data_IF_458098675525
#
_entry.id   IF_458098675525
#
_cell.length_a   1.000
_cell.length_b   1.000
_cell.length_c   1.000
_cell.angle_alpha   90.00
_cell.angle_beta   90.00
_cell.angle_gamma   90.00
#
_symmetry.space_group_name_H-M   'P 1'
#
loop_
_entity.id
_entity.type
_entity.pdbx_description
1 polymer ?
#
# COMPACT_ATOMS: atom_id res chain seq x y z
N UNK A 1 25.93 -24.17 -3.25
CA UNK A 1 27.48 -23.48 -3.58
C UNK A 1 26.91 -21.66 -3.63
N UNK A 2 28.48 -20.96 -3.26
CA UNK A 2 28.56 -19.46 -3.00
C UNK A 2 28.17 -19.14 -4.43
N UNK A 3 28.72 -19.97 -5.53
CA UNK A 3 28.48 -19.86 -6.68
C UNK A 3 26.71 -19.45 -7.44
N UNK A 4 25.76 -20.21 -6.99
CA UNK A 4 24.23 -19.96 -6.98
C UNK A 4 23.84 -18.56 -6.39
N UNK A 5 24.60 -18.10 -6.16
CA UNK A 5 24.21 -15.74 -5.89
C UNK A 5 24.94 -15.63 -7.14
N UNK A 6 23.90 -14.91 -8.00
CA UNK A 6 23.82 -14.35 -8.68
C UNK A 6 24.40 -12.51 -9.04
N UNK A 7 25.81 -12.74 -8.50
CA UNK A 7 26.59 -11.73 -8.30
C UNK A 7 26.41 -10.78 -9.74
N UNK A 8 26.20 -10.96 -10.67
CA UNK A 8 25.93 -9.70 -11.70
C UNK A 8 24.52 -8.98 -11.29
N UNK A 9 23.57 -9.80 -11.51
CA UNK A 9 22.03 -8.74 -10.64
C UNK A 9 22.56 -8.12 -9.45
N UNK A 10 23.06 -8.94 -8.64
CA UNK A 10 23.36 -7.92 -7.23
C UNK A 10 24.28 -6.71 -7.78
N UNK A 11 25.59 -6.61 -8.61
CA UNK A 11 25.92 -5.78 -9.24
C UNK A 11 25.15 -4.92 -9.97
N UNK A 12 24.22 -4.88 -10.64
CA UNK A 12 23.55 -4.29 -11.41
C UNK A 12 22.53 -3.63 -10.35
N UNK A 13 21.64 -4.13 -9.46
CA UNK A 13 20.84 -3.48 -8.63
C UNK A 13 20.94 -2.66 -7.62
N UNK A 14 22.69 -2.82 -7.22
CA UNK A 14 23.14 -2.14 -6.15
C UNK A 14 24.20 -0.74 -6.76
N UNK A 15 24.23 -0.98 -7.96
CA UNK A 15 25.14 0.07 -8.59
C UNK A 15 23.55 1.56 -9.27
N UNK A 16 22.30 0.61 -9.29
CA UNK A 16 21.38 1.80 -9.55
C UNK A 16 21.01 2.69 -8.45
N UNK A 17 21.78 2.48 -7.31
CA UNK A 17 21.75 3.20 -5.89
C UNK A 17 23.07 3.88 -5.37
N UNK A 18 24.02 3.84 -6.39
CA UNK A 18 25.25 3.73 -5.49
C UNK A 18 26.12 3.17 -5.27
N UNK A 19 25.94 2.19 -4.66
CA UNK A 19 26.30 0.98 -3.80
C UNK A 19 27.49 0.10 -4.56
N UNK A 20 28.58 -0.22 -4.47
CA UNK A 20 29.02 -1.59 -4.50
C UNK A 20 28.44 -2.82 -4.14
N UNK A 21 28.05 -3.78 -4.85
CA UNK A 21 28.26 -5.29 -4.69
C UNK A 21 29.52 -6.43 -5.05
N UNK A 22 30.10 -6.80 -3.69
CA UNK A 22 31.58 -7.81 -4.14
C UNK A 22 30.87 -8.95 -2.61
N UNK A 23 31.68 -9.83 -3.48
CA UNK A 23 31.33 -10.98 -1.89
C UNK A 23 31.78 -10.88 -0.97
N UNK A 24 32.78 -9.38 -0.48
CA UNK A 24 32.43 -9.15 0.90
C UNK A 24 31.54 -8.83 1.23
N UNK A 25 30.65 -7.68 0.67
CA UNK A 25 29.39 -7.42 1.09
C UNK A 25 28.30 -8.19 1.33
N UNK A 26 28.59 -9.44 -0.15
CA UNK A 26 27.39 -10.17 0.21
C UNK A 26 27.56 -11.04 2.10
N UNK A 27 28.66 -11.14 2.07
CA UNK A 27 28.94 -11.95 3.41
C UNK A 27 28.31 -10.83 4.86
N UNK A 28 28.85 -9.41 4.45
CA UNK A 28 28.26 -8.67 5.72
C UNK A 28 27.10 -8.50 5.69
N UNK A 29 26.35 -8.63 4.59
CA UNK A 29 24.77 -8.38 4.12
C UNK A 29 24.04 -9.99 4.77
N UNK A 30 24.67 -11.03 5.19
CA UNK A 30 24.31 -12.29 5.60
C UNK A 30 23.92 -13.28 4.14
N UNK A 31 23.84 -12.71 3.20
CA UNK A 31 23.84 -13.10 1.60
C UNK A 31 24.63 -14.87 1.71
N UNK A 32 26.10 -14.99 2.13
CA UNK A 32 26.38 -16.23 2.32
C UNK A 32 26.42 -16.76 3.93
N UNK A 33 26.39 -17.94 4.46
CA UNK A 33 26.96 -18.52 5.62
C UNK A 33 28.02 -19.20 5.52
N UNK A 34 28.20 -19.89 6.49
CA UNK A 34 29.20 -20.77 6.80
C UNK A 34 28.44 -22.20 7.35
N UNK A 35 28.32 -23.46 6.18
CA UNK A 35 27.72 -24.39 6.44
C UNK A 35 28.72 -25.97 6.12
N UNK A 36 29.15 -26.62 7.21
CA UNK A 36 30.40 -27.67 6.70
C UNK A 36 31.22 -27.11 6.37
N UNK A 37 31.98 -25.96 6.58
CA UNK A 37 33.13 -25.38 6.05
C UNK A 37 33.50 -24.76 4.50
N UNK A 38 31.87 -25.19 3.81
CA UNK A 38 31.67 -24.58 2.49
C UNK A 38 30.65 -23.09 2.88
N UNK A 39 30.91 -22.08 1.83
CA UNK A 39 30.17 -21.35 1.91
C UNK A 39 28.83 -21.23 0.94
N UNK A 40 27.52 -21.17 1.44
CA UNK A 40 26.55 -21.46 1.07
C UNK A 40 25.67 -20.20 1.01
N UNK A 41 24.81 -20.04 0.03
CA UNK A 41 23.74 -18.95 0.44
C UNK A 41 22.91 -19.46 1.30
N UNK A 42 22.71 -18.13 2.09
CA UNK A 42 21.08 -18.30 2.80
C UNK A 42 19.86 -18.30 2.63
N UNK A 43 18.85 -18.48 3.03
CA UNK A 43 17.71 -18.34 2.33
C UNK A 43 17.22 -17.45 2.30
N UNK A 44 17.45 -16.16 2.83
CA UNK A 44 17.70 -14.58 2.32
C UNK A 44 18.24 -14.36 0.53
N UNK A 45 19.45 -14.97 0.76
CA UNK A 45 20.29 -14.91 -0.22
C UNK A 45 19.83 -15.64 -1.64
N UNK A 46 19.65 -16.90 -1.16
CA UNK A 46 18.99 -17.68 -2.57
C UNK A 46 17.57 -16.96 -2.94
N UNK A 47 16.76 -16.34 -2.13
CA UNK A 47 15.26 -15.49 -2.62
C UNK A 47 15.75 -14.16 -3.35
N UNK A 48 16.60 -13.47 -2.61
CA UNK A 48 17.41 -12.18 -3.12
C UNK A 48 18.18 -11.81 -4.38
N UNK A 49 18.95 -13.13 -3.94
CA UNK A 49 19.81 -13.14 -5.90
C UNK A 49 20.68 -14.61 -5.81
N UNK A 50 19.68 -15.39 -6.09
CA UNK A 50 20.06 -16.37 -5.88
C UNK A 50 19.38 -16.90 -7.90
N UNK A 51 20.41 -17.51 -8.66
CA UNK A 51 20.15 -18.07 -10.21
C UNK A 51 19.16 -18.47 -9.94
N UNK A 52 18.23 -18.31 -11.15
CA UNK A 52 16.91 -18.42 -11.53
C UNK A 52 16.53 -19.69 -11.23
N UNK A 53 16.78 -20.70 -12.03
CA UNK A 53 16.86 -22.47 -12.19
C UNK A 53 16.72 -22.81 -10.55
N UNK A 54 17.98 -22.38 -9.92
CA UNK A 54 18.37 -23.07 -8.50
C UNK A 54 17.59 -22.67 -7.22
N UNK A 55 17.05 -21.43 -7.21
CA UNK A 55 16.25 -20.28 -6.47
C UNK A 55 14.60 -21.26 -6.70
N UNK A 56 13.96 -21.57 -8.40
CA UNK A 56 12.83 -21.82 -8.55
C UNK A 56 12.59 -23.39 -7.88
N UNK A 57 13.99 -23.95 -8.20
CA UNK A 57 14.13 -25.74 -7.60
C UNK A 57 13.73 -25.50 -5.80
N UNK A 58 14.55 -24.55 -5.28
CA UNK A 58 14.80 -24.97 -3.65
C UNK A 58 13.30 -23.99 -3.44
N UNK A 59 12.80 -22.63 -3.46
CA UNK A 59 11.47 -21.89 -3.31
C UNK A 59 10.72 -21.76 -4.72
N UNK A 60 9.47 -23.00 -5.04
CA UNK A 60 8.44 -23.15 -5.96
C UNK A 60 7.71 -22.48 -5.59
N UNK A 61 7.38 -21.95 -4.39
CA UNK A 61 6.27 -21.24 -4.07
C UNK A 61 6.67 -19.82 -3.35
N UNK A 62 7.93 -19.18 -3.51
CA UNK A 62 8.17 -17.84 -3.74
C UNK A 62 7.63 -17.19 -4.57
N UNK A 63 6.99 -17.71 -5.84
CA UNK A 63 6.48 -16.98 -7.39
C UNK A 63 5.54 -16.20 -6.73
N UNK A 64 4.54 -14.87 -7.23
CA UNK A 64 4.11 -13.86 -7.15
C UNK A 64 3.07 -13.82 -7.48
N UNK A 65 2.04 -14.35 -7.48
CA UNK A 65 0.80 -14.21 -8.23
C UNK A 65 -0.41 -12.97 -8.64
N UNK A 66 0.00 -12.19 -10.02
CA UNK A 66 -0.90 -11.21 -10.24
C UNK A 66 -1.98 -11.63 -11.36
N UNK A 67 -3.25 -10.82 -10.51
CA UNK A 67 -4.25 -11.17 -12.03
C UNK A 67 -4.72 -9.57 -11.67
N UNK A 68 -5.78 -8.93 -12.83
CA UNK A 68 -6.52 -8.49 -12.74
C UNK A 68 -7.76 -9.13 -13.16
N UNK A 69 -8.83 -8.78 -12.70
CA UNK A 69 -10.05 -9.37 -12.22
C UNK A 69 -11.22 -8.05 -13.03
N UNK A 70 -12.28 -8.44 -13.77
CA UNK A 70 -13.29 -7.72 -14.16
C UNK A 70 -14.59 -7.85 -12.88
N UNK A 71 -15.13 -6.79 -12.11
CA UNK A 71 -15.94 -6.33 -11.30
C UNK A 71 -15.33 -6.75 -10.03
N UNK A 72 -15.75 -7.33 -8.78
CA UNK A 72 -15.63 -7.31 -7.54
C UNK A 72 -15.38 -8.60 -6.90
N UNK A 73 -15.32 -9.98 -7.96
CA UNK A 73 -15.06 -10.93 -7.95
C UNK A 73 -14.15 -12.10 -8.56
N UNK A 74 -13.57 -13.13 -8.37
CA UNK A 74 -12.53 -13.80 -9.04
C UNK A 74 -12.74 -14.91 -10.02
N UNK A 75 -14.01 -14.21 -10.18
CA UNK A 75 -14.53 -15.17 -11.57
C UNK A 75 -13.71 -14.39 -13.69
N UNK A 76 -14.16 -13.59 -13.42
CA UNK A 76 -13.45 -13.07 -14.81
C UNK A 76 -12.17 -12.41 -14.95
N UNK A 77 -11.07 -13.31 -15.47
CA UNK A 77 -9.20 -12.98 -15.48
C UNK A 77 -9.67 -11.83 -16.84
N UNK A 78 -9.11 -10.54 -16.46
CA UNK A 78 -8.92 -9.70 -17.83
C UNK A 78 -6.97 -9.76 -17.56
N UNK A 79 -6.23 -10.29 -16.92
CA UNK A 79 -4.80 -10.38 -17.05
C UNK A 79 -4.19 -11.14 -15.99
N UNK A 80 -3.70 -11.81 -16.20
CA UNK A 80 -2.37 -12.87 -15.08
C UNK A 80 -1.01 -12.46 -15.75
N UNK A 81 -0.27 -12.61 -14.57
CA UNK A 81 1.13 -12.80 -14.41
C UNK A 81 1.67 -12.86 -13.36
N UNK A 82 2.28 -14.74 -13.23
CA UNK A 82 2.94 -15.17 -12.24
C UNK A 82 4.40 -15.04 -12.63
N UNK A 83 5.04 -14.27 -11.42
CA UNK A 83 6.20 -13.72 -11.06
C UNK A 83 7.31 -14.75 -10.70
N UNK A 84 8.42 -15.40 -11.67
CA UNK A 84 9.24 -16.37 -10.71
C UNK A 84 10.79 -15.17 -11.12
N UNK A 85 10.83 -14.41 -10.36
CA UNK A 85 12.05 -13.46 -10.03
C UNK A 85 12.40 -13.66 -8.65
N UNK A 86 13.64 -12.86 -8.70
CA UNK A 86 14.60 -12.41 -7.31
C UNK A 86 13.59 -11.33 -6.78
N UNK A 87 13.90 -11.57 -5.74
CA UNK A 87 12.34 -10.13 -4.51
C UNK A 87 12.60 -8.97 -5.24
N UNK A 88 14.08 -8.82 -5.40
CA UNK A 88 14.08 -6.69 -5.64
C UNK A 88 13.84 -6.88 -7.46
N UNK A 89 13.59 -8.07 -8.25
CA UNK A 89 13.54 -7.80 -9.74
C UNK A 89 11.44 -8.25 -9.95
N UNK A 90 11.35 -8.53 -8.59
CA UNK A 90 9.91 -9.23 -8.47
C UNK A 90 9.17 -8.02 -8.25
N UNK A 91 9.66 -6.66 -6.81
CA UNK A 91 9.15 -6.04 -7.09
C UNK A 91 8.82 -5.03 -7.59
N UNK A 92 10.01 -4.86 -8.61
CA UNK A 92 9.91 -3.90 -10.20
C UNK A 92 8.85 -4.49 -10.86
N UNK A 93 8.29 -5.95 -11.10
CA UNK A 93 7.81 -6.41 -12.13
C UNK A 93 6.18 -6.17 -11.64
N UNK A 94 5.86 -6.76 -10.29
CA UNK A 94 5.01 -6.59 -9.48
C UNK A 94 4.22 -4.94 -9.63
N UNK A 95 5.27 -4.27 -9.06
CA UNK A 95 4.71 -2.24 -9.14
C UNK A 95 4.12 -2.04 -10.63
N UNK A 96 5.34 -2.75 -11.61
CA UNK A 96 4.82 -2.84 -13.06
C UNK A 96 3.33 -3.07 -13.39
N UNK A 97 2.91 -4.29 -12.67
CA UNK A 97 1.71 -4.80 -13.53
C UNK A 97 0.59 -3.70 -12.68
N UNK A 98 1.18 -3.52 -11.24
CA UNK A 98 0.30 -2.68 -10.58
C UNK A 98 -0.66 -1.12 -11.52
N UNK A 99 1.00 -0.97 -11.65
CA UNK A 99 0.71 0.66 -12.42
C UNK A 99 0.00 0.51 -13.70
N UNK A 100 0.24 -0.92 -14.57
CA UNK A 100 -0.43 -1.09 -16.04
C UNK A 100 -1.99 -1.16 -15.82
N UNK A 101 -2.15 -1.56 -14.25
CA UNK A 101 -4.00 -1.85 -14.11
C UNK A 101 -4.70 -0.95 -13.23
N UNK A 102 -3.94 -0.22 -12.96
CA UNK A 102 -4.19 1.40 -12.12
C UNK A 102 -4.12 2.88 -12.24
N UNK A 103 -3.46 2.92 -13.41
CA UNK A 103 -3.06 4.28 -14.33
C UNK A 103 -4.88 5.07 -15.03
N UNK A 104 -5.30 5.66 -14.74
CA UNK A 104 -6.53 6.20 -14.95
C UNK A 104 -6.64 7.36 -16.21
N UNK A 105 -5.19 7.66 -16.06
CA UNK A 105 -5.07 8.38 -17.65
C UNK A 105 -4.29 9.65 -17.22
N UNK A 106 -4.24 10.34 -18.12
CA UNK A 106 -2.90 11.31 -18.04
C UNK A 106 -3.63 12.96 -18.24
N UNK A 107 -3.07 14.02 -16.97
CA UNK A 107 -2.81 15.30 -16.98
C UNK A 107 -2.12 16.03 -17.61
N UNK A 108 -2.65 17.48 -18.48
CA UNK A 108 -1.69 17.94 -19.15
C UNK A 108 -1.40 19.43 -18.58
N UNK A 109 -0.23 19.53 -17.34
CA UNK A 109 0.15 20.59 -16.75
C UNK A 109 1.39 20.95 -17.78
N UNK A 110 0.90 22.00 -18.26
CA UNK A 110 1.82 22.53 -19.35
C UNK A 110 2.75 21.27 -20.18
N UNK A 111 4.08 21.89 -20.55
CA UNK A 111 4.57 20.97 -21.80
C UNK A 111 4.86 19.74 -21.42
N UNK A 112 4.65 19.28 -20.47
CA UNK A 112 4.63 17.86 -19.49
C UNK A 112 3.56 16.87 -19.12
N UNK A 113 3.34 15.80 -19.72
CA UNK A 113 2.50 15.07 -19.41
C UNK A 113 2.44 14.40 -18.16
N UNK A 114 1.82 13.80 -17.05
CA UNK A 114 1.99 13.51 -15.66
C UNK A 114 0.48 12.49 -15.87
N UNK A 115 1.35 11.61 -15.21
CA UNK A 115 0.28 10.29 -15.01
C UNK A 115 -0.70 10.38 -13.76
N UNK A 116 -1.62 10.21 -13.86
CA UNK A 116 -2.89 9.94 -12.82
C UNK A 116 -3.15 8.50 -12.50
N UNK A 117 -2.99 8.07 -11.55
CA UNK A 117 -3.00 6.92 -10.71
C UNK A 117 -4.29 7.27 -9.85
N UNK A 118 -5.41 5.66 -9.63
CA UNK A 118 -6.02 5.19 -8.87
C UNK A 118 -5.69 5.05 -7.31
N UNK A 119 -4.33 5.03 -7.07
CA UNK A 119 -3.95 4.56 -5.62
C UNK A 119 -2.46 5.52 -5.82
N UNK A 120 -2.17 6.14 -4.82
CA UNK A 120 -1.02 6.83 -4.30
C UNK A 120 0.20 6.00 -4.69
N UNK A 121 0.81 5.88 -5.45
CA UNK A 121 2.17 5.51 -5.41
C UNK A 121 3.36 4.65 -4.63
N UNK A 122 3.23 5.87 -3.75
CA UNK A 122 4.18 5.19 -2.79
C UNK A 122 3.05 4.47 -1.71
N UNK A 123 1.89 4.17 -1.64
CA UNK A 123 0.81 3.55 -0.78
C UNK A 123 1.33 1.73 -1.10
N UNK A 124 0.70 1.96 -2.65
CA UNK A 124 1.27 0.72 -3.23
C UNK A 124 2.77 0.25 -3.31
N UNK A 125 3.57 1.09 -3.23
CA UNK A 125 4.89 0.68 -3.37
C UNK A 125 5.05 0.00 -1.76
N UNK A 126 4.45 0.24 -0.85
CA UNK A 126 5.17 0.12 0.73
C UNK A 126 4.48 -1.29 1.12
N UNK A 127 2.60 -1.03 0.22
CA UNK A 127 2.16 -2.76 0.36
C UNK A 127 2.83 -3.45 0.09
N UNK A 128 2.65 -3.20 -1.58
CA UNK A 128 4.11 -4.45 -2.28
C UNK A 128 5.04 -4.93 -1.33
N UNK A 129 6.50 -4.22 -1.19
CA UNK A 129 7.31 -4.32 -0.51
C UNK A 129 6.88 -5.16 1.33
N UNK A 130 5.76 -4.20 1.45
CA UNK A 130 5.85 -5.53 3.07
C UNK A 130 5.19 -6.32 2.64
N UNK A 131 4.63 -7.09 1.64
CA UNK A 131 3.97 -8.10 1.31
C UNK A 131 5.42 -9.56 1.05
N UNK A 132 6.58 -8.96 0.27
CA UNK A 132 8.08 -9.77 0.11
C UNK A 132 8.78 -9.78 1.32
N UNK A 133 8.70 -8.25 1.86
CA UNK A 133 9.82 -8.70 2.91
C UNK A 133 9.03 -9.10 4.65
N UNK A 134 8.02 -9.13 4.51
CA UNK A 134 7.22 -9.86 5.94
C UNK A 134 6.62 -11.46 5.49
N UNK A 135 6.18 -11.57 4.15
CA UNK A 135 6.05 -12.86 3.75
C UNK A 135 6.59 -14.39 4.29
N UNK A 136 5.89 -15.37 4.95
CA UNK A 136 6.76 -16.57 5.47
C UNK A 136 6.99 -17.83 4.20
N UNK A 137 8.16 -17.50 3.35
CA UNK A 137 8.40 -18.35 2.53
C UNK A 137 8.59 -19.94 2.72
N UNK A 138 8.50 -20.29 4.16
CA UNK A 138 8.35 -21.26 4.16
C UNK A 138 7.35 -22.58 4.35
N UNK A 139 5.95 -21.65 3.82
CA UNK A 139 5.15 -22.27 3.89
C UNK A 139 4.66 -22.66 2.39
N UNK A 140 4.21 -24.39 2.07
CA UNK A 140 4.26 -24.74 0.73
C UNK A 140 3.23 -24.92 0.39
N UNK A 141 2.67 -24.49 -0.87
CA UNK A 141 1.16 -24.23 -1.56
C UNK A 141 0.79 -22.82 -1.14
N UNK A 142 1.49 -22.06 -0.50
CA UNK A 142 0.88 -20.67 -0.64
C UNK A 142 2.25 -19.57 -1.06
N UNK A 143 1.88 -18.57 -1.63
CA UNK A 143 2.09 -17.49 -2.62
C UNK A 143 1.37 -16.04 -1.77
N UNK A 144 2.54 -15.53 -2.37
CA UNK A 144 1.96 -13.67 -2.49
C UNK A 144 0.96 -13.06 -3.58
N UNK A 145 -0.15 -12.61 -3.37
CA UNK A 145 -1.34 -12.68 -4.34
C UNK A 145 -1.25 -11.26 -4.69
N UNK A 146 -1.32 -10.75 -5.78
CA UNK A 146 -2.12 -9.70 -5.71
C UNK A 146 -3.19 -9.65 -6.91
N UNK A 147 -4.37 -9.16 -6.11
CA UNK A 147 -5.42 -9.33 -6.94
C UNK A 147 -6.15 -7.61 -6.91
N UNK A 148 -6.25 -7.45 -8.84
CA UNK A 148 -6.83 -6.24 -8.92
C UNK A 148 -7.85 -6.14 -9.36
N UNK A 149 -9.14 -5.65 -9.02
CA UNK A 149 -10.67 -5.38 -8.90
C UNK A 149 -11.17 -4.18 -9.22
N UNK A 150 -12.27 -4.03 -9.63
CA UNK A 150 -13.02 -2.27 -10.58
C UNK A 150 -12.43 -1.30 -9.29
N UNK A 151 -12.80 -2.16 -7.77
CA UNK A 151 -13.19 -1.22 -6.70
C UNK A 151 -11.81 -1.27 -5.82
N UNK A 152 -10.61 -2.36 -5.86
CA UNK A 152 -9.84 -2.35 -4.70
C UNK A 152 -8.41 -3.11 -5.26
N UNK A 153 -7.31 -3.05 -4.75
CA UNK A 153 -5.80 -3.95 -4.87
C UNK A 153 -5.95 -4.80 -3.64
N UNK A 154 -6.10 -6.05 -3.44
CA UNK A 154 -6.00 -6.85 -2.35
C UNK A 154 -4.33 -7.49 -2.56
N UNK A 155 -3.75 -7.25 -1.70
CA UNK A 155 -2.03 -7.67 -1.52
C UNK A 155 -2.08 -8.74 -0.09
N UNK A 156 -1.97 -9.93 -0.68
CA UNK A 156 -1.55 -10.96 0.32
C UNK A 156 -0.99 -11.71 0.32
N UNK A 157 0.17 -11.99 1.34
CA UNK A 157 1.07 -12.45 2.07
C UNK A 157 1.22 -13.70 2.79
N UNK A 158 1.36 -14.70 2.62
CA UNK A 158 1.93 -16.16 4.03
C UNK A 158 2.37 -15.74 4.80
N UNK A 159 1.80 -16.14 6.20
CA UNK A 159 2.35 -15.28 7.60
C UNK A 159 1.72 -14.00 7.58
N UNK A 160 1.39 -14.77 9.76
CA UNK A 160 0.51 -14.04 10.11
C UNK A 160 1.60 -13.01 10.35
N UNK A 161 1.02 -11.83 11.53
CA UNK A 161 2.01 -10.79 12.36
C UNK A 161 2.73 -11.52 13.06
N UNK A 162 4.35 -11.17 13.58
CA UNK A 162 5.35 -11.80 14.45
C UNK A 162 4.24 -12.16 15.70
N UNK A 163 4.26 -13.07 16.40
CA UNK A 163 4.07 -13.35 17.71
C UNK A 163 4.21 -12.47 19.11
N UNK A 164 3.39 -11.85 19.32
CA UNK A 164 3.65 -10.77 20.23
C UNK A 164 3.51 -9.38 19.57
N UNK A 165 2.98 -9.44 18.12
CA UNK A 165 3.19 -7.87 17.87
C UNK A 165 1.68 -7.92 17.39
N UNK A 166 0.62 -7.01 17.90
CA UNK A 166 -0.50 -6.58 17.59
C UNK A 166 -0.45 -6.13 15.87
N UNK A 167 -1.62 -5.29 15.43
CA UNK A 167 -1.82 -5.21 14.18
C UNK A 167 -1.89 -3.15 14.99
N UNK A 168 -2.62 -2.84 15.63
CA UNK A 168 -2.29 -1.42 16.48
C UNK A 168 -0.73 -1.02 16.77
N UNK A 169 0.16 -1.89 17.27
CA UNK A 169 1.49 -2.06 18.04
C UNK A 169 2.26 -1.76 16.41
N UNK A 170 1.87 -2.03 15.34
CA UNK A 170 2.70 -2.34 14.19
C UNK A 170 2.42 -1.37 13.57
N UNK A 171 0.69 -0.30 13.60
CA UNK A 171 0.75 0.73 13.15
C UNK A 171 1.60 1.60 13.81
N UNK A 172 1.51 1.62 14.68
CA UNK A 172 2.55 2.94 15.85
C UNK A 172 4.01 2.65 15.70
N UNK A 173 4.04 1.94 14.70
CA UNK A 173 5.72 1.89 14.04
C UNK A 173 6.48 1.06 14.55
N UNK A 174 6.21 0.18 15.42
CA UNK A 174 6.76 -1.13 16.34
C UNK A 174 7.29 -1.97 14.84
N UNK A 175 8.03 -2.44 14.73
CA UNK A 175 8.18 -3.32 13.49
C UNK A 175 9.31 -4.64 13.99
N UNK A 176 8.80 -5.92 13.46
CA UNK A 176 9.07 -6.95 13.59
C UNK A 176 9.88 -7.49 12.44
N UNK A 177 11.20 -8.08 11.99
CA UNK A 177 11.25 -8.57 10.79
C UNK A 177 11.57 -9.93 10.83
N UNK A 178 10.71 -10.95 10.24
CA UNK A 178 10.46 -12.42 10.28
C UNK A 178 12.14 -12.66 9.60
N UNK A 179 12.28 -11.69 7.95
CA UNK A 179 13.25 -12.07 7.73
C UNK A 179 14.33 -11.29 6.98
N UNK A 180 15.12 -11.00 8.17
CA UNK A 180 15.99 -9.76 8.50
C UNK A 180 17.16 -9.66 7.30
N UNK A 181 17.33 -10.79 6.52
CA UNK A 181 18.30 -10.68 5.46
C UNK A 181 17.55 -9.83 4.61
N UNK A 182 16.33 -10.38 3.95
CA UNK A 182 15.56 -9.44 2.97
C UNK A 182 15.92 -8.46 3.81
N UNK A 183 15.26 -7.80 4.26
CA UNK A 183 14.79 -6.21 5.11
C UNK A 183 16.13 -5.48 5.20
N UNK A 184 17.21 -6.39 5.30
CA UNK A 184 18.91 -5.97 5.43
C UNK A 184 18.89 -5.60 3.83
N UNK A 185 18.74 -6.49 3.06
CA UNK A 185 18.75 -6.05 1.57
C UNK A 185 18.20 -5.00 0.71
N UNK A 186 16.67 -5.13 1.65
CA UNK A 186 15.72 -4.17 0.47
C UNK A 186 16.32 -2.68 1.49
N UNK A 187 16.98 -2.62 2.52
CA UNK A 187 17.24 -1.45 2.74
C UNK A 187 18.62 -1.05 2.18
N UNK A 188 19.98 -2.04 2.19
CA UNK A 188 20.67 -1.51 1.00
C UNK A 188 20.01 -1.00 -0.20
N UNK A 189 18.90 -1.36 -0.80
CA UNK A 189 18.83 -0.70 -2.27
C UNK A 189 17.71 0.04 -2.23
N UNK A 190 17.67 0.75 -0.71
CA UNK A 190 16.66 2.17 -0.78
C UNK A 190 15.28 1.82 -0.75
N UNK A 191 14.79 0.12 -1.06
CA UNK A 191 13.44 0.15 -0.89
C UNK A 191 12.63 0.34 0.51
N UNK A 192 13.07 -0.17 1.30
CA UNK A 192 12.55 0.20 2.34
C UNK A 192 13.27 1.09 3.73
N UNK A 193 12.52 1.88 4.82
CA UNK A 193 13.50 2.46 5.83
C UNK A 193 13.33 1.30 7.49
N UNK A 194 14.31 2.65 8.33
CA UNK A 194 14.36 1.97 9.32
C UNK A 194 13.65 1.65 10.28
N UNK A 195 12.28 2.70 10.67
CA UNK A 195 11.61 3.23 11.72
C UNK A 195 10.67 2.31 11.74
N UNK A 196 10.16 1.84 11.18
CA UNK A 196 8.86 1.04 11.05
C UNK A 196 7.58 1.68 10.83
N UNK A 197 7.57 3.20 10.13
CA UNK A 197 6.67 3.66 10.30
C UNK A 197 6.01 3.48 8.75
N UNK A 198 6.24 2.45 8.07
CA UNK A 198 5.22 1.84 6.67
C UNK A 198 4.04 2.06 6.79
N UNK A 199 3.11 1.12 7.53
CA UNK A 199 1.65 0.81 7.68
C UNK A 199 1.23 2.48 8.14
N UNK A 200 2.04 3.05 9.41
CA UNK A 200 1.66 4.32 9.23
C UNK A 200 1.23 5.44 8.66
N UNK A 201 2.28 5.67 7.84
CA UNK A 201 2.64 6.62 6.50
C UNK A 201 1.91 6.17 5.21
N UNK A 202 1.01 4.56 5.29
CA UNK A 202 0.22 4.60 4.36
C UNK A 202 -0.95 4.94 4.84
N UNK A 203 -1.30 5.55 5.74
CA UNK A 203 -2.60 5.84 6.38
C UNK A 203 -2.68 7.39 6.14
N UNK A 204 -1.84 7.84 6.60
CA UNK A 204 -1.18 9.20 6.37
C UNK A 204 -1.09 9.96 5.39
N UNK A 205 -0.74 8.96 4.20
CA UNK A 205 -0.76 9.20 2.66
C UNK A 205 -1.97 9.30 2.29
N UNK A 206 -3.14 8.25 2.60
CA UNK A 206 -4.45 7.97 2.29
C UNK A 206 -4.92 9.26 2.81
N UNK A 207 -5.03 9.52 4.01
CA UNK A 207 -5.83 10.71 4.71
C UNK A 207 -4.94 12.25 3.93
N UNK A 208 -4.14 12.75 3.47
CA UNK A 208 -3.92 13.71 3.15
C UNK A 208 -4.25 13.85 1.90
N UNK A 209 -4.31 12.77 1.12
CA UNK A 209 -5.21 12.60 -0.09
C UNK A 209 -6.47 12.65 -0.51
N UNK A 210 -7.60 12.46 0.90
CA UNK A 210 -8.76 12.20 0.68
C UNK A 210 -9.46 11.05 0.26
N UNK A 211 -8.29 10.21 0.00
CA UNK A 211 -8.89 8.79 -0.15
C UNK A 211 -9.46 7.46 1.07
N UNK A 212 -9.77 6.43 0.79
CA UNK A 212 -9.80 5.55 1.54
C UNK A 212 -8.77 4.85 2.30
N UNK A 213 -8.44 5.23 3.59
CA UNK A 213 -7.76 4.52 4.33
C UNK A 213 -7.51 2.88 4.17
N UNK A 214 -5.93 2.25 3.86
CA UNK A 214 -5.94 0.88 3.50
C UNK A 214 -5.93 -0.16 4.67
N UNK A 215 -6.99 -1.16 4.47
CA UNK A 215 -7.84 -1.96 5.64
C UNK A 215 -6.54 -3.30 5.33
N UNK A 216 -6.26 -3.85 6.42
CA UNK A 216 -5.23 -4.30 6.80
C UNK A 216 -5.80 -5.82 7.89
N UNK A 217 -5.83 -7.09 7.37
CA UNK A 217 -6.11 -7.84 8.12
C UNK A 217 -5.60 -9.17 8.34
N UNK A 218 -5.51 -9.81 9.24
CA UNK A 218 -5.17 -11.32 9.44
C UNK A 218 -6.00 -12.05 9.25
N UNK A 219 -5.64 -12.99 8.16
CA UNK A 219 -7.16 -14.40 8.00
C UNK A 219 -6.23 -15.32 8.15
N UNK A 220 -6.52 -15.92 8.80
CA UNK A 220 -5.79 -16.95 9.43
C UNK A 220 -4.42 -16.74 9.68
N UNK A 221 -3.49 -17.73 8.53
CA UNK A 221 -2.12 -17.60 8.93
C UNK A 221 -1.57 -16.65 7.31
N UNK A 222 -2.57 -15.47 7.05
CA UNK A 222 -2.00 -14.71 6.06
C UNK A 222 -2.22 -13.43 6.45
N UNK A 223 -1.39 -12.51 5.78
CA UNK A 223 -1.72 -10.78 6.22
C UNK A 223 -1.85 -10.35 4.53
N UNK A 224 -2.87 -9.40 4.99
CA UNK A 224 -4.19 -8.98 3.79
C UNK A 224 -3.99 -7.60 3.80
N UNK A 225 -3.64 -6.70 3.02
CA UNK A 225 -3.66 -5.15 2.83
C UNK A 225 -5.15 -5.34 1.50
N UNK A 226 -5.88 -4.27 1.87
CA UNK A 226 -6.84 -4.28 0.67
C UNK A 226 -6.88 -2.32 0.33
N UNK A 227 -6.67 -1.85 -0.60
CA UNK A 227 -6.14 -0.68 -0.93
C UNK A 227 -7.90 -0.11 -1.74
N UNK A 228 -8.62 0.65 -1.21
CA UNK A 228 -9.66 0.60 -1.82
C UNK A 228 -10.10 1.85 -3.18
N UNK A 229 -10.53 1.46 -4.14
CA UNK A 229 -10.61 3.01 -5.24
C UNK A 229 -11.86 4.07 -4.79
N UNK A 230 -10.81 5.14 -4.41
CA UNK A 230 -11.48 6.34 -4.28
C UNK A 230 -11.57 7.27 -3.09
N UNK A 231 -11.96 8.72 -3.23
CA UNK A 231 -12.22 9.32 -1.91
C UNK A 231 -12.95 8.58 -0.61
N UNK A 232 -12.25 8.55 0.62
CA UNK A 232 -13.19 8.46 1.40
C UNK A 232 -14.78 8.18 1.22
N UNK A 233 -15.11 6.81 1.12
CA UNK A 233 -17.03 7.32 1.03
C UNK A 233 -16.79 7.51 2.65
N UNK A 234 -17.20 8.24 2.74
CA UNK A 234 -17.55 8.96 4.63
C UNK A 234 -18.74 8.00 4.13
N UNK A 235 -18.62 7.08 5.21
CA UNK A 235 -20.53 6.11 5.08
C UNK A 235 -21.00 6.97 5.83
N UNK A 236 -22.08 6.90 5.20
CA UNK A 236 -23.58 7.87 5.99
C UNK A 236 -23.94 6.74 7.07
N UNK A 237 -23.55 6.80 7.99
CA UNK A 237 -24.14 6.05 9.05
C UNK A 237 -25.09 6.69 10.41
N UNK A 238 -25.54 7.60 10.25
CA UNK A 238 -26.45 8.46 11.12
C UNK A 238 -27.41 9.33 10.30
N UNK A 239 -28.83 9.16 10.28
CA UNK A 239 -29.90 9.77 9.40
C UNK A 239 -29.55 10.91 9.57
N UNK A 240 -28.62 11.68 10.36
CA UNK A 240 -28.67 13.21 10.27
C UNK A 240 -27.67 13.92 9.23
N UNK A 241 -26.68 12.80 8.83
CA UNK A 241 -25.58 13.17 8.24
C UNK A 241 -26.28 12.86 6.87
N UNK A 242 -27.35 12.50 6.49
CA UNK A 242 -27.95 11.91 5.18
C UNK A 242 -28.56 13.00 5.00
N UNK A 243 -29.39 13.88 5.92
CA UNK A 243 -30.06 15.37 5.79
C UNK A 243 -29.23 16.27 5.03
N UNK A 244 -27.76 16.43 5.70
CA UNK A 244 -27.35 17.79 4.90
C UNK A 244 -26.94 16.75 3.90
N UNK A 245 -25.83 15.53 3.85
CA UNK A 245 -25.40 14.99 2.12
C UNK A 245 -26.18 15.47 0.66
N UNK A 246 -27.83 14.99 1.70
CA UNK A 246 -28.75 15.39 0.38
C UNK A 246 -29.17 16.58 0.13
N UNK A 247 -28.91 18.04 1.16
CA UNK A 247 -29.32 19.08 0.70
C UNK A 247 -28.03 19.61 -0.20
N UNK A 248 -26.65 19.23 0.24
CA UNK A 248 -25.84 19.48 -0.59
C UNK A 248 -25.37 18.94 -1.99
N UNK A 249 -26.56 18.32 -2.21
CA UNK A 249 -26.30 17.42 -3.58
C UNK A 249 -27.48 18.79 -4.38
N UNK A 250 -28.46 19.12 -4.07
CA UNK A 250 -29.63 20.39 -4.14
C UNK A 250 -28.86 21.62 -4.24
N UNK A 251 -28.12 22.06 -3.50
CA UNK A 251 -27.23 23.00 -2.84
C UNK A 251 -26.00 23.06 -3.10
N UNK A 252 -25.30 23.93 -3.73
CA UNK A 252 -23.89 24.39 -3.59
C UNK A 252 -22.97 24.35 -2.30
N UNK A 253 -23.66 25.00 -1.20
CA UNK A 253 -22.76 25.25 0.24
C UNK A 253 -24.13 25.34 1.37
N UNK A 254 -23.55 25.15 2.57
CA UNK A 254 -24.71 24.81 3.64
C UNK A 254 -23.73 26.36 4.88
N UNK A 255 -24.72 27.01 5.20
CA UNK A 255 -24.66 27.29 6.51
C UNK A 255 -24.44 26.73 8.31
N UNK A 256 -23.77 26.88 8.88
CA UNK A 256 -24.39 26.46 10.35
C UNK A 256 -25.68 26.77 10.84
N UNK A 257 -26.55 28.13 10.26
CA UNK A 257 -27.64 28.68 10.39
C UNK A 257 -28.60 27.45 9.82
N UNK A 258 -28.56 26.96 8.33
CA UNK A 258 -29.28 26.53 7.65
C UNK A 258 -29.32 25.15 8.43
N UNK A 259 -28.22 24.33 8.36
CA UNK A 259 -27.67 22.99 9.13
C UNK A 259 -28.16 22.84 10.78
N UNK A 260 -28.66 23.68 11.61
CA UNK A 260 -29.52 23.89 12.88
C UNK A 260 -30.63 23.69 12.22
N UNK A 261 -31.12 24.36 11.07
CA UNK A 261 -32.79 24.23 10.75
C UNK A 261 -33.10 23.09 10.02
N UNK A 262 -32.04 22.43 8.95
CA UNK A 262 -32.67 21.36 8.99
C UNK A 262 -32.33 19.99 9.87
N UNK A 263 -31.51 20.52 10.95
CA UNK A 263 -31.50 19.05 11.96
C UNK A 263 -32.81 19.42 13.25
N UNK A 264 -33.17 20.83 13.03
CA UNK A 264 -33.93 21.61 14.27
C UNK A 264 -33.44 21.10 15.84
N UNK A 265 -32.02 21.63 15.89
CA UNK A 265 -31.27 21.36 16.90
C UNK A 265 -30.68 22.61 17.81
N UNK A 266 -29.72 22.77 18.80
CA UNK A 266 -29.14 23.81 19.26
C UNK A 266 -27.97 24.27 18.48
N UNK A 267 -27.53 25.45 18.69
CA UNK A 267 -26.56 26.25 18.01
C UNK A 267 -25.02 25.72 18.25
N UNK A 268 -25.48 24.22 19.46
CA UNK A 268 -24.23 23.83 20.13
C UNK A 268 -24.19 22.57 19.32
N UNK A 269 -24.89 22.05 19.14
CA UNK A 269 -24.89 20.52 18.48
C UNK A 269 -24.66 20.34 17.17
N UNK A 270 -25.52 21.67 16.83
CA UNK A 270 -25.19 21.88 15.35
C UNK A 270 -23.44 21.92 14.83
N UNK A 271 -22.67 22.75 15.42
CA UNK A 271 -21.33 23.21 15.61
C UNK A 271 -20.47 21.70 15.63
N UNK A 272 -20.88 21.37 16.94
CA UNK A 272 -20.22 19.53 16.77
C UNK A 272 -20.76 18.07 15.97
N UNK A 273 -21.37 18.34 15.83
CA UNK A 273 -22.59 17.40 14.61
C UNK A 273 -21.70 18.08 13.05
N UNK A 274 -21.63 19.23 12.82
CA UNK A 274 -20.81 19.73 11.17
C UNK A 274 -18.94 19.47 12.00
N UNK A 275 -18.85 19.49 12.99
CA UNK A 275 -17.40 19.17 13.45
C UNK A 275 -17.30 17.85 12.94
N UNK A 276 -17.99 16.95 13.46
CA UNK A 276 -17.84 15.50 13.30
C UNK A 276 -18.12 14.75 11.68
N UNK A 277 -18.72 16.06 10.83
CA UNK A 277 -19.09 15.40 9.35
C UNK A 277 -18.08 15.33 8.43
N UNK A 278 -17.49 17.13 9.48
CA UNK A 278 -15.87 17.37 8.67
C UNK A 278 -14.92 16.13 8.76
N UNK A 279 -14.92 16.01 10.13
CA UNK A 279 -13.24 14.77 10.32
C UNK A 279 -14.01 13.35 9.72
N UNK A 280 -15.07 13.25 9.51
CA UNK A 280 -15.31 12.08 8.53
C UNK A 280 -15.14 12.26 7.12
N UNK A 281 -15.19 13.38 6.73
CA UNK A 281 -14.82 13.79 4.84
C UNK A 281 -16.03 13.64 4.09
N UNK A 282 -17.36 13.89 5.18
CA UNK A 282 -18.60 13.73 4.33
C UNK A 282 -18.54 15.61 4.05
N UNK A 283 -18.12 16.61 4.43
CA UNK A 283 -18.41 17.67 3.61
C UNK A 283 -16.74 18.62 4.30
N UNK A 284 -16.64 19.52 3.73
CA UNK A 284 -15.44 20.50 4.00
C UNK A 284 -15.88 22.59 4.56
N UNK A 285 -15.04 22.75 5.49
CA UNK A 285 -15.63 23.78 5.93
C UNK A 285 -14.83 25.09 4.97
N UNK A 286 -15.34 25.92 4.47
CA UNK A 286 -14.75 27.01 4.14
C UNK A 286 -15.22 28.33 4.76
N UNK A 287 -13.88 28.76 5.17
CA UNK A 287 -13.52 29.82 6.13
C UNK A 287 -12.52 30.56 5.87
N UNK A 288 -12.15 32.29 6.48
CA UNK A 288 -11.77 32.95 6.12
C UNK A 288 -10.54 32.75 7.45
N UNK A 289 -11.03 32.34 8.31
CA UNK A 289 -10.25 31.83 9.94
C UNK A 289 -11.24 31.19 10.45
N UNK A 290 -10.45 31.09 12.02
CA UNK A 290 -11.19 30.00 13.25
C UNK A 290 -12.24 30.77 13.78
N UNK A 291 -12.54 31.95 13.65
CA UNK A 291 -14.12 32.34 14.22
C UNK A 291 -14.76 33.19 12.99
N UNK A 292 -14.38 32.98 11.77
CA UNK A 292 -14.91 33.64 10.20
C UNK A 292 -16.90 33.34 10.83
N UNK A 293 -17.56 34.69 11.34
CA UNK A 293 -18.88 34.58 10.94
C UNK A 293 -19.95 34.00 9.79
N UNK A 294 -18.77 33.89 8.47
CA UNK A 294 -19.65 33.20 7.57
C UNK A 294 -18.98 32.33 6.96
N UNK A 295 -18.88 31.41 7.43
CA UNK A 295 -18.24 30.17 7.49
C UNK A 295 -19.30 29.57 6.85
N UNK A 296 -19.01 28.61 5.54
CA UNK A 296 -19.78 27.66 4.79
C UNK A 296 -19.27 25.89 4.84
N UNK A 297 -20.26 24.85 4.69
CA UNK A 297 -19.64 23.88 4.86
C UNK A 297 -20.53 23.45 3.21
N UNK A 298 -18.72 22.57 2.22
CA UNK A 298 -19.61 22.64 1.13
C UNK A 298 -19.34 20.86 1.08
N UNK A 299 -19.46 20.20 0.15
CA UNK A 299 -19.43 18.52 -0.60
C UNK A 299 -17.51 18.79 -0.48
N UNK A 300 -16.93 18.11 -0.35
CA UNK A 300 -15.43 17.61 -0.29
C UNK A 300 -15.65 17.88 -2.16
N UNK A 301 -14.91 18.75 -3.04
CA UNK A 301 -14.81 18.75 -4.18
C UNK A 301 -14.48 16.94 -4.62
N UNK A 302 -15.66 16.48 -5.24
CA UNK A 302 -14.75 15.81 -6.25
C UNK A 302 -13.76 16.16 -7.07
N UNK A 303 -12.79 15.79 -7.31
CA UNK A 303 -12.00 16.10 -7.57
C UNK A 303 -12.83 16.35 -9.41
N UNK A 304 -12.82 17.14 -10.21
CA UNK A 304 -13.65 17.23 -10.87
C UNK A 304 -12.95 16.16 -11.38
N UNK A 305 -13.69 15.24 -12.76
CA UNK A 305 -13.08 14.46 -13.27
C UNK A 305 -13.10 15.89 -14.57
N UNK A 306 -11.79 16.49 -14.57
CA UNK A 306 -11.73 17.57 -15.46
C UNK A 306 -12.16 16.17 -17.15
N UNK A 307 -12.95 17.17 -17.72
CA UNK A 307 -13.16 16.20 -19.40
C UNK A 307 -11.87 16.47 -20.03
#
# INVERSE_FOLDING_TARGET
>A
MKEDIDYELGKELFSKVSKKFTPQNAKSIELLVSYQGHEVPSVGGMLLFGKSEKRNEVFPNAMIRCARFKGKSKVNFIDQLDVYESLPLAAEIVLGFVRKHSMVGYEIESVRRKEVFEYPPQVVREAVINALVHADYSVKGSNIQIAIFDDRIEITNPGALPFGLSLETAISGFSQLRNKVIGRVFRELNLIEHWGTGLGRMIEICQDQGISEPLFEEIDNYFKVTLFHGAKSAQISEKWEEQIVKYLNEEKEITPKQAQQIWNVTSRTTTTRLKKMSEKGLIVEVSTGPYDPYKTFVKPRKQPRNI
#
